data_IF_102718628310
#
_entry.id   IF_102718628310
#
_cell.length_a   1.000
_cell.length_b   1.000
_cell.length_c   1.000
_cell.angle_alpha   90.00
_cell.angle_beta   90.00
_cell.angle_gamma   90.00
#
_symmetry.space_group_name_H-M   'P 1'
#
loop_
_entity.id
_entity.type
_entity.pdbx_description
1 polymer ?
#
# COMPACT_ATOMS: atom_id res chain seq x y z
N UNK A 1 -18.46 -9.10 10.93
CA UNK A 1 -17.68 -9.82 11.25
C UNK A 1 -16.38 -9.80 10.21
N UNK A 2 -16.76 -9.31 8.88
CA UNK A 2 -15.45 -9.17 7.84
C UNK A 2 -14.66 -7.74 8.71
N UNK A 3 -14.96 -6.98 9.06
CA UNK A 3 -14.35 -5.66 9.30
C UNK A 3 -13.40 -5.38 10.66
N UNK A 4 -13.89 -7.01 11.45
CA UNK A 4 -13.26 -7.09 12.65
C UNK A 4 -11.87 -8.06 12.70
N UNK A 5 -11.62 -8.76 11.67
CA UNK A 5 -10.88 -9.50 10.78
C UNK A 5 -9.51 -8.44 10.08
N UNK A 6 -10.34 -7.43 9.37
CA UNK A 6 -9.05 -6.55 9.17
C UNK A 6 -8.57 -5.78 9.85
N UNK A 7 -9.25 -5.00 10.74
CA UNK A 7 -8.88 -4.16 11.79
C UNK A 7 -7.76 -4.98 12.47
N UNK A 8 -7.82 -6.54 13.10
CA UNK A 8 -6.92 -6.64 13.84
C UNK A 8 -5.55 -7.49 13.25
N UNK A 9 -5.84 -7.47 12.03
CA UNK A 9 -4.67 -7.73 10.76
C UNK A 9 -3.79 -6.51 10.39
N UNK A 10 -4.38 -5.36 9.85
CA UNK A 10 -3.85 -4.00 10.05
C UNK A 10 -3.12 -3.63 11.46
N UNK A 11 -3.35 -3.96 12.62
CA UNK A 11 -3.09 -3.66 13.62
C UNK A 11 -1.89 -4.42 13.89
N UNK A 12 -1.73 -5.69 13.68
CA UNK A 12 -0.54 -6.45 13.23
C UNK A 12 0.51 -6.19 12.85
N UNK A 13 0.37 -5.30 11.69
CA UNK A 13 1.05 -5.09 10.58
C UNK A 13 2.54 -4.20 11.58
N UNK A 14 4.07 -5.05 10.90
CA UNK A 14 5.30 -4.52 11.19
C UNK A 14 5.23 -3.09 11.31
N UNK A 15 5.51 -2.26 11.65
CA UNK A 15 6.81 -0.91 11.73
C UNK A 15 7.22 -0.64 10.36
N UNK A 16 7.34 0.34 9.96
CA UNK A 16 8.00 0.92 8.65
C UNK A 16 9.46 0.08 9.02
N UNK A 17 10.35 0.91 10.19
CA UNK A 17 11.83 0.21 9.97
C UNK A 17 11.83 -0.92 9.77
N UNK A 18 11.17 -2.19 10.38
CA UNK A 18 10.79 -3.32 10.76
C UNK A 18 10.58 -3.90 9.07
N UNK A 19 9.48 -3.35 8.32
CA UNK A 19 9.03 -3.99 7.11
C UNK A 19 10.16 -3.44 5.98
N UNK A 20 11.15 -2.26 5.98
CA UNK A 20 12.27 -1.84 5.53
C UNK A 20 13.56 -2.48 5.28
N UNK A 21 13.72 -3.25 6.64
CA UNK A 21 14.94 -4.11 6.83
C UNK A 21 14.83 -5.68 5.78
N UNK A 22 13.42 -6.33 6.08
CA UNK A 22 12.99 -7.26 4.88
C UNK A 22 12.60 -7.11 3.68
N UNK A 23 12.46 -5.43 3.15
CA UNK A 23 11.89 -5.05 1.95
C UNK A 23 13.98 -5.25 0.93
N UNK A 24 14.94 -4.82 1.89
CA UNK A 24 16.25 -4.54 0.90
C UNK A 24 16.88 -5.65 1.18
N UNK A 25 16.38 -7.06 1.53
CA UNK A 25 17.18 -8.28 1.29
C UNK A 25 15.50 -9.31 0.19
N UNK A 26 14.70 -8.92 0.11
CA UNK A 26 13.70 -9.64 -0.47
C UNK A 26 13.22 -9.25 -2.19
N UNK A 27 14.40 -8.42 -3.05
CA UNK A 27 14.37 -7.77 -3.90
C UNK A 27 14.30 -9.49 -4.98
N UNK A 28 14.85 -10.20 -4.58
CA UNK A 28 14.44 -11.70 -5.40
C UNK A 28 13.30 -11.98 -5.78
N UNK A 29 12.55 -11.80 -4.37
CA UNK A 29 11.81 -12.56 -3.85
C UNK A 29 10.09 -11.44 -4.65
N UNK A 30 10.44 -10.16 -4.22
CA UNK A 30 9.67 -8.96 -4.97
C UNK A 30 9.37 -9.41 -6.46
N UNK A 31 10.90 -9.82 -7.08
CA UNK A 31 10.73 -10.08 -8.99
C UNK A 31 9.95 -11.42 -8.83
N UNK A 32 9.76 -12.72 -8.39
CA UNK A 32 9.44 -13.85 -8.80
C UNK A 32 8.00 -13.50 -8.35
N UNK A 33 7.41 -12.32 -7.59
CA UNK A 33 5.98 -12.02 -7.27
C UNK A 33 5.28 -11.30 -8.61
N UNK A 34 6.53 -10.25 -9.52
CA UNK A 34 6.09 -9.59 -10.59
C UNK A 34 5.93 -10.36 -11.59
N UNK A 35 6.63 -11.55 -12.04
CA UNK A 35 6.58 -12.41 -12.83
C UNK A 35 5.06 -13.30 -12.57
N UNK A 36 5.18 -13.11 -11.71
CA UNK A 36 3.61 -13.92 -11.46
C UNK A 36 2.34 -13.28 -12.18
N UNK A 37 2.31 -11.58 -11.53
CA UNK A 37 1.89 -10.44 -11.44
C UNK A 37 1.54 -10.45 -13.70
N UNK A 38 3.31 -10.31 -14.13
CA UNK A 38 3.08 -10.65 -15.60
C UNK A 38 2.45 -11.64 -16.48
N UNK A 39 2.98 -12.59 -16.01
CA UNK A 39 1.96 -14.16 -16.40
C UNK A 39 0.52 -14.01 -16.57
N UNK A 40 0.04 -13.08 -16.01
CA UNK A 40 -2.02 -13.33 -15.36
C UNK A 40 -2.17 -11.94 -16.00
N UNK A 41 -1.34 -10.98 -16.78
CA UNK A 41 -1.57 -10.09 -17.79
C UNK A 41 -1.93 -9.11 -16.78
N UNK A 42 -1.71 -8.86 -15.61
CA UNK A 42 -2.26 -8.01 -14.31
C UNK A 42 -1.80 -6.84 -14.36
N UNK A 43 0.27 -6.93 -14.39
CA UNK A 43 0.54 -5.58 -14.24
C UNK A 43 0.25 -4.29 -14.78
N UNK A 44 -0.49 -3.44 -15.42
CA UNK A 44 -1.17 -2.13 -15.33
C UNK A 44 -2.51 -1.65 -14.15
N UNK A 45 -2.44 -2.82 -13.65
CA UNK A 45 -3.40 -2.63 -12.48
C UNK A 45 -3.11 -2.97 -10.85
N UNK A 46 -2.44 -3.93 -10.92
CA UNK A 46 -2.00 -4.27 -9.32
C UNK A 46 -0.53 -4.41 -9.23
N UNK A 47 0.18 -4.08 -8.44
CA UNK A 47 1.84 -4.15 -7.77
C UNK A 47 1.64 -5.26 -6.48
N UNK A 48 3.20 -5.00 -6.46
CA UNK A 48 3.94 -5.83 -4.82
C UNK A 48 3.67 -4.16 -3.58
N UNK A 49 3.10 -4.18 -2.79
CA UNK A 49 3.17 -3.39 -1.77
C UNK A 49 3.94 -3.76 -0.72
N UNK A 50 4.83 -2.99 -0.06
CA UNK A 50 5.57 -3.36 1.26
C UNK A 50 4.42 -3.28 2.65
N UNK A 51 3.67 -3.99 2.94
CA UNK A 51 3.01 -4.02 4.64
C UNK A 51 3.48 -3.59 5.26
N UNK A 52 2.88 -2.42 6.09
CA UNK A 52 3.26 -1.76 7.38
C UNK A 52 2.30 -0.86 7.77
N UNK A 53 2.75 -0.46 8.89
CA UNK A 53 1.64 0.23 9.99
C UNK A 53 2.17 2.16 10.00
N UNK A 54 1.16 2.82 9.53
CA UNK A 54 1.74 4.16 9.59
C UNK A 54 1.20 4.60 10.90
N UNK A 55 0.45 4.05 11.45
CA UNK A 55 -0.34 4.79 12.89
C UNK A 55 -1.25 3.52 13.66
N UNK A 56 -1.59 4.05 14.28
CA UNK A 56 -3.17 3.35 15.01
C UNK A 56 -4.20 3.64 14.56
N UNK A 57 -4.82 2.34 14.41
CA UNK A 57 -6.50 2.63 14.11
C UNK A 57 -7.48 1.72 15.47
N UNK A 58 -8.75 2.74 15.96
CA UNK A 58 -9.28 2.30 16.45
C UNK A 58 -9.97 0.46 16.48
N UNK A 59 -11.05 0.28 17.43
CA UNK A 59 -12.14 -0.69 16.95
C UNK A 59 -12.99 -0.03 15.83
N UNK A 60 -13.56 -0.92 15.01
CA UNK A 60 -14.33 -0.28 14.03
C UNK A 60 -14.05 1.03 13.08
N UNK A 61 -12.58 1.17 13.36
CA UNK A 61 -11.85 1.92 12.05
C UNK A 61 -11.49 1.02 10.97
N UNK A 62 -11.52 1.74 9.54
CA UNK A 62 -10.73 1.30 8.71
C UNK A 62 -10.01 2.31 7.39
N UNK A 63 -8.59 1.91 7.16
CA UNK A 63 -8.21 3.25 6.55
C UNK A 63 -8.81 3.64 5.20
N UNK A 64 -9.43 4.39 5.22
CA UNK A 64 -9.44 5.11 3.83
C UNK A 64 -8.67 6.15 2.98
N UNK A 65 -8.80 5.80 1.78
CA UNK A 65 -8.11 7.16 0.80
C UNK A 65 -9.31 7.98 0.64
N UNK A 66 -8.38 8.95 0.23
CA UNK A 66 -9.66 10.10 -0.13
C UNK A 66 -9.00 11.14 -0.82
N UNK A 67 -9.24 11.39 -2.22
CA UNK A 67 -8.50 12.85 -3.24
C UNK A 67 -9.01 13.50 -3.24
N UNK A 68 -8.04 14.37 -2.74
CA UNK A 68 -8.25 16.46 -2.62
C UNK A 68 -7.35 16.89 -3.96
N UNK A 69 -8.59 16.63 -5.05
CA UNK A 69 -8.45 16.81 -6.53
C UNK A 69 -7.35 18.54 -6.11
N UNK A 70 -8.05 19.32 -5.50
CA UNK A 70 -7.48 20.50 -5.58
C UNK A 70 -5.99 20.72 -4.83
N UNK A 71 -5.40 20.15 -4.23
CA UNK A 71 -4.19 19.85 -3.89
C UNK A 71 -3.50 19.09 -4.50
N UNK A 72 -3.83 18.18 -5.09
CA UNK A 72 -3.66 16.99 -5.98
C UNK A 72 -2.78 16.37 -4.76
N UNK A 73 -3.15 15.44 -3.86
CA UNK A 73 -3.49 14.58 -2.59
C UNK A 73 -3.99 13.68 -2.62
N UNK A 74 -3.52 12.29 -1.96
CA UNK A 74 -4.57 11.42 -1.51
C UNK A 74 -4.00 11.49 0.11
N UNK A 75 -5.40 11.37 1.10
CA UNK A 75 -5.09 11.13 2.42
C UNK A 75 -6.04 10.08 2.71
N UNK A 76 -4.83 9.40 3.78
CA UNK A 76 -5.16 8.42 4.45
C UNK A 76 -5.61 8.36 5.52
N UNK A 77 -7.03 8.07 5.97
CA UNK A 77 -7.19 8.35 7.98
C UNK A 77 -8.30 7.26 7.98
N UNK A 78 -7.98 7.58 9.48
CA UNK A 78 -8.82 6.49 9.95
C UNK A 78 -10.50 6.57 9.82
N UNK A 79 -11.47 5.78 9.49
CA UNK A 79 -12.91 5.80 9.18
C UNK A 79 -13.24 5.07 10.17
N UNK A 80 -14.44 5.59 10.78
CA UNK A 80 -15.48 4.64 11.03
C UNK A 80 -16.82 4.53 10.75
N UNK A 81 -17.35 5.11 9.45
CA UNK A 81 -18.04 5.65 8.59
C UNK A 81 -17.92 4.47 7.58
N UNK A 82 -18.47 3.15 7.32
CA UNK A 82 -18.76 3.14 6.12
C UNK A 82 -19.55 3.85 5.48
N UNK A 83 -19.20 4.70 4.21
CA UNK A 83 -19.76 5.35 3.21
C UNK A 83 -20.07 3.95 2.22
N UNK A 84 -21.42 3.50 2.28
CA UNK A 84 -21.94 2.10 1.10
C UNK A 84 -20.89 2.16 -0.10
N UNK A 85 -20.10 2.83 -0.29
CA UNK A 85 -19.08 2.88 -2.08
C UNK A 85 -17.98 3.05 -1.50
N UNK A 86 -17.06 1.91 -0.74
CA UNK A 86 -15.83 1.77 -0.47
C UNK A 86 -15.16 0.34 -1.53
N UNK A 87 -13.94 0.27 -1.79
CA UNK A 87 -13.96 -0.05 -2.09
C UNK A 87 -12.30 -0.85 -1.74
N UNK A 88 -11.55 -2.03 -1.99
CA UNK A 88 -10.35 -2.56 -1.57
C UNK A 88 -9.09 -1.94 -2.12
N UNK A 89 -8.21 -1.34 -1.94
CA UNK A 89 -7.07 -1.05 -2.23
C UNK A 89 -5.91 -1.56 -2.23
N UNK A 90 -5.56 -2.10 -0.88
CA UNK A 90 -4.08 -2.34 -0.35
C UNK A 90 -5.09 -3.91 0.42
N UNK A 91 -4.17 -5.27 -0.27
CA UNK A 91 -4.28 -6.67 0.24
C UNK A 91 -3.66 -7.06 1.08
N UNK A 92 -3.34 -8.22 1.99
CA UNK A 92 -2.59 -8.80 2.77
C UNK A 92 -2.93 -10.36 2.90
N UNK A 93 -2.11 -11.14 3.20
CA UNK A 93 -2.18 -12.75 3.71
C UNK A 93 -2.06 -12.58 5.16
N UNK A 94 -2.57 -12.43 5.98
CA UNK A 94 -2.85 -12.90 7.92
C UNK A 94 -2.76 -13.84 8.19
N UNK A 95 -1.54 -14.13 9.38
CA UNK A 95 -1.51 -15.34 10.08
C UNK A 95 -2.30 -15.91 10.90
N UNK A 96 -3.44 -15.61 11.12
CA UNK A 96 -4.96 -15.36 11.17
C UNK A 96 -5.90 -16.09 10.40
N UNK A 97 -5.55 -16.00 9.31
CA UNK A 97 -6.55 -16.60 8.25
C UNK A 97 -5.43 -17.83 7.63
N UNK A 98 -6.61 -19.09 8.15
CA UNK A 98 -6.57 -20.31 7.91
C UNK A 98 -6.44 -20.90 6.77
N UNK A 99 -6.97 -20.13 5.57
CA UNK A 99 -7.78 -20.64 4.24
C UNK A 99 -6.94 -19.50 3.29
N UNK A 100 -5.93 -19.35 3.10
CA UNK A 100 -5.03 -18.68 2.19
C UNK A 100 -6.09 -16.91 1.70
N UNK A 101 -7.29 -16.63 2.70
CA UNK A 101 -8.01 -15.92 2.30
C UNK A 101 -7.12 -14.60 2.25
N UNK A 102 -7.43 -13.81 1.17
CA UNK A 102 -6.80 -12.81 1.06
C UNK A 102 -7.90 -11.35 1.78
N UNK A 103 -7.53 -10.36 2.47
CA UNK A 103 -7.72 -9.75 3.28
C UNK A 103 -7.81 -8.03 3.09
N UNK A 104 -8.64 -7.47 2.83
CA UNK A 104 -8.45 -5.69 2.27
C UNK A 104 -7.94 -5.08 3.62
N UNK A 105 -6.85 -4.61 3.45
CA UNK A 105 -6.03 -3.83 4.57
C UNK A 105 -6.20 -2.21 4.80
N UNK A 106 -6.76 -1.59 2.79
CA UNK A 106 -6.70 -0.40 3.03
C UNK A 106 -7.96 -0.29 2.12
N UNK A 107 -8.93 0.66 2.16
CA UNK A 107 -9.77 0.62 0.66
C UNK A 107 -9.87 2.40 0.47
N UNK A 108 -10.68 2.30 -0.78
CA UNK A 108 -10.61 4.01 -0.85
C UNK A 108 -12.12 3.95 -1.42
N UNK A 109 -12.75 5.44 -1.32
CA UNK A 109 -13.87 6.08 -1.28
C UNK A 109 -14.34 5.92 -2.90
N UNK A 110 -14.97 4.94 -3.42
CA UNK A 110 -15.46 5.14 -4.98
C UNK A 110 -15.86 6.00 -5.90
N UNK A 111 -16.48 6.98 -5.22
CA UNK A 111 -17.22 8.38 -5.66
C UNK A 111 -15.96 9.29 -5.64
N UNK A 112 -15.13 9.21 -5.12
CA UNK A 112 -13.91 10.30 -5.17
C UNK A 112 -12.65 9.60 -6.22
N UNK A 113 -12.90 8.15 -6.84
CA UNK A 113 -12.04 7.97 -7.77
C UNK A 113 -12.28 7.29 -8.90
N UNK A 114 -11.75 7.17 -10.00
CA UNK A 114 -12.21 6.76 -11.18
C UNK A 114 -12.60 4.98 -11.25
N UNK A 115 -13.85 4.98 -11.63
CA UNK A 115 -14.81 3.70 -11.65
C UNK A 115 -13.38 2.46 -11.82
N UNK A 116 -12.35 2.56 -12.62
CA UNK A 116 -11.77 1.36 -13.39
C UNK A 116 -11.16 1.16 -12.30
N UNK A 117 -10.89 1.86 -11.20
CA UNK A 117 -10.31 1.14 -9.49
C UNK A 117 -11.50 0.22 -9.09
N UNK A 118 -12.23 0.64 -9.08
CA UNK A 118 -13.41 -0.46 -7.90
C UNK A 118 -13.92 -1.59 -9.01
N UNK A 119 -13.72 -1.65 -10.52
CA UNK A 119 -13.85 -2.83 -10.90
C UNK A 119 -12.24 -3.20 -11.14
N UNK A 120 -11.01 -2.59 -10.82
CA UNK A 120 -9.51 -3.25 -10.42
C UNK A 120 -9.77 -4.26 -8.81
N UNK A 121 -10.63 -3.97 -7.99
CA UNK A 121 -11.04 -3.98 -6.48
C UNK A 121 -12.16 -5.74 -6.94
N UNK A 122 -12.54 -5.91 -7.63
CA UNK A 122 -13.37 -6.70 -8.01
C UNK A 122 -13.10 -7.97 -8.71
N UNK A 123 -11.97 -7.59 -10.13
CA UNK A 123 -11.35 -8.25 -10.58
C UNK A 123 -10.28 -9.38 -9.69
N UNK A 124 -9.81 -8.64 -8.42
CA UNK A 124 -9.17 -9.09 -7.81
C UNK A 124 -9.44 -10.70 -7.34
N UNK A 125 -11.26 -10.41 -7.12
CA UNK A 125 -11.54 -11.63 -6.19
C UNK A 125 -12.23 -12.56 -7.22
N UNK A 126 -11.95 -12.24 -8.28
CA UNK A 126 -12.25 -13.32 -9.68
C UNK A 126 -10.80 -14.19 -9.90
N UNK A 127 -9.96 -13.76 -9.08
CA UNK A 127 -8.54 -14.03 -9.81
C UNK A 127 -8.21 -15.30 -8.91
N UNK A 128 -8.97 -16.22 -9.37
CA UNK A 128 -8.22 -17.54 -7.63
C UNK A 128 -6.87 -18.30 -8.43
N UNK A 129 -6.38 -18.55 -9.35
CA UNK A 129 -5.10 -18.93 -10.11
C UNK A 129 -4.38 -17.96 -9.16
N UNK A 130 -4.43 -16.68 -9.97
CA UNK A 130 -3.24 -15.79 -9.50
C UNK A 130 -3.42 -15.45 -8.17
N UNK A 131 -3.86 -15.58 -7.18
CA UNK A 131 -4.08 -15.22 -5.77
C UNK A 131 -3.26 -16.32 -5.02
N UNK A 132 -3.55 -17.53 -5.81
CA UNK A 132 -2.73 -18.50 -5.10
C UNK A 132 -1.11 -18.86 -5.54
N UNK A 133 -1.34 -18.74 -6.83
CA UNK A 133 -0.03 -18.30 -7.38
C UNK A 133 1.34 -17.51 -6.35
N UNK A 134 0.45 -16.27 -6.13
CA UNK A 134 1.21 -15.14 -5.28
C UNK A 134 0.95 -15.73 -3.71
N UNK A 135 0.06 -16.26 -3.37
CA UNK A 135 0.41 -16.47 -1.87
C UNK A 135 1.35 -17.67 -1.97
N UNK A 136 1.73 -18.39 -2.50
CA UNK A 136 2.47 -19.20 -3.07
C UNK A 136 3.98 -18.86 -2.63
N UNK A 137 4.32 -18.00 -3.34
CA UNK A 137 5.55 -17.34 -3.78
C UNK A 137 6.01 -16.70 -1.82
N UNK A 138 4.82 -15.98 -1.56
CA UNK A 138 4.88 -14.94 -0.26
C UNK A 138 5.32 -15.80 1.09
N UNK A 139 4.41 -17.25 0.98
CA UNK A 139 4.61 -17.93 2.21
C UNK A 139 5.49 -19.08 1.92
N UNK A 140 5.77 -19.52 0.72
CA UNK A 140 7.56 -20.15 0.43
C UNK A 140 8.53 -19.59 1.26
N UNK A 141 8.54 -18.28 0.75
CA UNK A 141 9.60 -17.45 1.25
C UNK A 141 9.60 -16.49 2.48
N UNK A 142 8.54 -16.92 3.33
CA UNK A 142 8.21 -16.56 4.77
C UNK A 142 7.34 -14.74 4.61
N UNK A 143 7.45 -14.35 3.39
CA UNK A 143 7.37 -12.83 3.10
C UNK A 143 5.64 -12.22 3.01
N UNK A 144 4.98 -13.25 3.67
CA UNK A 144 3.30 -13.52 3.60
C UNK A 144 2.95 -12.13 4.39
N UNK A 145 4.03 -12.03 5.20
CA UNK A 145 3.38 -11.05 6.40
C UNK A 145 3.89 -9.58 6.01
N UNK A 146 5.06 -9.29 5.07
CA UNK A 146 5.82 -7.66 4.72
C UNK A 146 4.83 -7.57 3.23
N UNK A 147 4.60 -8.64 2.46
CA UNK A 147 4.28 -7.81 1.74
C UNK A 147 2.88 -8.33 1.14
N UNK A 148 1.97 -7.86 0.25
CA UNK A 148 0.82 -7.55 -0.27
C UNK A 148 0.76 -7.48 -1.68
N UNK A 149 -0.48 -6.94 -2.15
CA UNK A 149 -0.97 -6.70 -3.41
C UNK A 149 -1.32 -5.14 -3.20
N UNK A 150 -1.20 -4.63 -4.38
CA UNK A 150 -2.06 -3.03 -4.26
C UNK A 150 -2.33 -2.33 -5.86
N UNK A 151 -3.59 -1.94 -5.81
CA UNK A 151 -4.22 -0.59 -6.98
C UNK A 151 -2.97 0.56 -7.07
N UNK A 152 -2.70 0.46 -8.78
CA UNK A 152 -2.27 1.93 -8.81
C UNK A 152 -3.05 3.55 -8.32
N UNK A 153 -4.38 3.17 -7.39
CA UNK A 153 -5.36 4.05 -7.76
C UNK A 153 -4.68 5.54 -7.35
N UNK A 154 -3.49 5.58 -6.63
CA UNK A 154 -2.23 6.70 -6.41
C UNK A 154 -2.19 7.59 -7.55
N UNK A 155 -2.14 6.46 -8.65
CA UNK A 155 -2.07 7.54 -9.91
C UNK A 155 -2.58 8.63 -10.29
N UNK A 156 -3.45 8.80 -10.08
CA UNK A 156 -4.62 10.32 -9.55
C UNK A 156 -4.09 11.49 -9.31
N UNK A 157 -2.62 11.41 -8.86
CA UNK A 157 -1.85 12.64 -8.55
C UNK A 157 -0.66 12.52 -9.72
N UNK A 158 -0.74 13.79 -9.92
CA UNK A 158 -0.06 14.26 -10.77
C UNK A 158 1.27 14.81 -10.70
N UNK A 159 2.44 14.40 -11.44
CA UNK A 159 3.23 14.38 -10.70
C UNK A 159 4.69 15.69 -12.01
N UNK A 160 5.13 16.17 -11.48
CA UNK A 160 5.96 16.60 -12.23
C UNK A 160 7.62 15.97 -13.00
N UNK A 161 8.05 16.86 -13.91
CA UNK A 161 9.41 15.89 -13.90
C UNK A 161 10.45 16.13 -12.79
N UNK A 162 11.09 14.94 -12.74
CA UNK A 162 11.75 14.55 -11.48
C UNK A 162 11.08 14.70 -10.12
N UNK A 163 9.95 14.80 -9.80
CA UNK A 163 9.08 14.23 -8.85
C UNK A 163 8.84 12.56 -8.87
N UNK A 164 8.79 12.71 -7.01
CA UNK A 164 8.07 11.26 -7.53
C UNK A 164 6.93 11.26 -6.30
N UNK A 165 6.22 9.69 -6.36
CA UNK A 165 5.21 10.14 -5.63
C UNK A 165 5.88 9.38 -3.78
N UNK A 166 5.17 10.75 -3.23
CA UNK A 166 5.77 9.98 -1.75
C UNK A 166 4.85 9.91 -0.64
N UNK A 167 4.77 8.87 0.30
CA UNK A 167 3.83 9.20 1.44
C UNK A 167 4.40 9.42 2.76
N UNK A 168 3.46 10.81 3.30
CA UNK A 168 4.15 11.15 4.83
C UNK A 168 3.27 11.29 5.55
N UNK A 169 3.13 10.73 6.83
CA UNK A 169 2.76 9.63 7.52
C UNK A 169 2.88 10.82 9.11
N UNK A 170 1.35 11.29 9.43
CA UNK A 170 1.93 12.12 10.62
C UNK A 170 1.01 11.48 11.80
N UNK A 171 1.46 10.90 12.59
CA UNK A 171 1.17 9.85 13.68
C UNK A 171 0.39 10.65 15.05
N UNK A 172 0.14 11.63 15.09
CA UNK A 172 -0.58 12.55 16.21
C UNK A 172 -1.70 12.98 15.88
N UNK A 173 -1.56 13.61 14.28
CA UNK A 173 -3.03 13.99 13.11
C UNK A 173 -3.55 12.01 12.82
N UNK A 174 -3.06 11.32 12.93
CA UNK A 174 -3.63 9.80 12.18
C UNK A 174 -3.41 9.99 10.95
N UNK A 175 -2.45 10.59 10.31
CA UNK A 175 -2.99 10.58 8.73
C UNK A 175 -1.97 10.35 7.80
N UNK A 176 -2.22 9.76 6.97
CA UNK A 176 -1.08 9.75 5.49
C UNK A 176 -1.34 10.42 4.51
N UNK A 177 -0.45 11.33 3.97
CA UNK A 177 -0.16 11.81 2.89
C UNK A 177 0.29 11.61 1.62
N UNK A 178 -0.60 11.23 0.70
CA UNK A 178 0.30 10.98 -0.92
C UNK A 178 0.42 11.97 -1.64
N UNK A 179 1.42 12.48 -1.97
CA UNK A 179 1.65 13.55 -2.80
C UNK A 179 2.91 13.34 -3.70
N UNK A 180 3.35 14.16 -4.54
CA UNK A 180 4.52 14.54 -5.50
C UNK A 180 5.33 15.29 -4.62
N UNK A 181 6.44 14.74 -4.46
CA UNK A 181 7.49 14.86 -4.11
C UNK A 181 8.74 15.51 -4.47
N UNK A 182 9.39 16.52 -4.60
CA UNK A 182 10.59 16.80 -5.03
C UNK A 182 12.01 15.94 -4.19
N UNK A 183 12.97 15.52 -4.83
CA UNK A 183 14.52 14.65 -4.64
C UNK A 183 14.60 15.66 -3.27
N UNK A 184 14.59 16.90 -2.93
CA UNK A 184 14.80 18.08 -1.99
C UNK A 184 13.66 17.74 -0.51
N UNK A 185 12.75 17.07 -0.90
CA UNK A 185 12.34 16.65 0.73
C UNK A 185 11.68 15.36 0.62
N UNK A 186 12.78 14.57 0.19
CA UNK A 186 12.65 12.79 0.33
C UNK A 186 14.68 12.87 1.07
N UNK A 187 14.59 11.94 2.56
CA UNK A 187 15.74 11.94 3.38
C UNK A 187 15.87 10.40 2.93
N UNK A 188 16.98 10.14 2.12
CA UNK A 188 17.34 8.88 1.62
C UNK A 188 17.39 7.72 3.14
N UNK A 189 17.90 8.75 4.02
CA UNK A 189 17.98 7.83 5.13
C UNK A 189 16.64 7.09 5.62
N UNK A 190 15.58 8.05 5.43
CA UNK A 190 14.50 7.72 6.02
C UNK A 190 13.38 7.84 5.28
N UNK A 191 13.49 6.90 3.98
CA UNK A 191 12.44 6.52 2.78
C UNK A 191 13.16 5.41 2.61
N UNK A 192 11.94 4.24 2.53
CA UNK A 192 11.93 2.64 1.64
C UNK A 192 10.99 2.81 0.44
N UNK A 193 11.26 2.19 -0.32
CA UNK A 193 10.06 1.52 -1.72
C UNK A 193 8.93 1.05 -0.91
N UNK A 194 7.98 1.67 -1.09
CA UNK A 194 6.67 1.04 -0.70
C UNK A 194 5.88 0.26 -1.55
N UNK A 195 5.95 0.57 -2.89
CA UNK A 195 5.54 0.30 -4.15
C UNK A 195 6.26 -0.40 -5.18
N UNK A 196 5.95 -1.72 -5.87
CA UNK A 196 6.25 -2.07 -6.95
C UNK A 196 5.39 -2.10 -8.34
N UNK A 197 6.03 -1.84 -9.17
CA UNK A 197 4.73 -2.27 -10.35
C UNK A 197 6.25 -2.85 -11.62
N UNK A 198 5.65 -3.65 -12.17
CA UNK A 198 6.39 -4.71 -12.78
C UNK A 198 6.12 -4.36 -14.60
N UNK A 199 6.92 -4.72 -16.04
CA UNK A 199 6.46 -4.91 -16.89
C UNK A 199 7.22 -6.07 -17.46
N UNK A 200 6.39 -6.85 -18.43
CA UNK A 200 6.66 -8.05 -18.98
C UNK A 200 8.65 -7.80 -20.05
N UNK A 201 9.31 -8.37 -19.97
CA UNK A 201 10.33 -8.44 -20.54
C UNK A 201 11.41 -7.88 -20.09
N UNK A 202 11.46 -6.62 -19.23
CA UNK A 202 12.51 -5.83 -18.53
C UNK A 202 13.07 -6.01 -17.36
N UNK A 203 14.05 -5.85 -16.71
CA UNK A 203 14.19 -5.62 -15.64
C UNK A 203 13.01 -5.14 -14.86
N UNK A 204 12.28 -5.73 -14.04
CA UNK A 204 10.57 -5.25 -14.00
C UNK A 204 10.39 -4.69 -12.73
N UNK A 205 11.28 -4.24 -12.34
CA UNK A 205 11.06 -3.33 -10.43
C UNK A 205 11.36 -1.67 -10.73
N UNK A 206 10.16 -1.81 -11.15
CA UNK A 206 9.63 0.33 -10.61
C UNK A 206 9.15 0.29 -9.68
N UNK A 207 10.59 1.10 -9.10
CA UNK A 207 9.79 1.91 -7.56
C UNK A 207 8.86 3.08 -7.88
N UNK A 208 7.44 2.71 -7.30
CA UNK A 208 6.83 3.88 -7.56
C UNK A 208 6.09 4.31 -6.55
N UNK A 209 6.70 3.98 -5.35
CA UNK A 209 6.11 5.14 -4.27
C UNK A 209 6.91 4.72 -2.73
N UNK A 210 7.74 6.33 -1.94
CA UNK A 210 8.02 5.59 -0.62
C UNK A 210 7.51 6.25 0.05
N UNK A 211 8.20 5.81 1.45
CA UNK A 211 7.37 5.89 2.66
C UNK A 211 8.38 6.72 3.01
N UNK A 212 8.09 8.45 4.03
CA UNK A 212 8.99 8.63 4.78
C UNK A 212 7.89 8.87 5.94
N UNK A 213 9.00 8.86 6.94
CA UNK A 213 8.59 9.36 8.29
C UNK A 213 9.20 10.34 8.64
N UNK A 214 8.30 11.29 8.96
CA UNK A 214 8.63 12.24 9.81
C UNK A 214 9.52 12.29 11.11
N UNK A 215 10.43 12.80 11.64
CA UNK A 215 11.36 12.50 12.67
C UNK A 215 10.55 13.50 13.48
N UNK A 216 10.52 13.47 15.09
CA UNK A 216 10.07 14.41 15.91
C UNK A 216 10.56 15.48 15.35
N UNK A 217 9.90 17.27 14.82
CA UNK A 217 10.22 18.26 14.47
C UNK A 217 10.75 18.87 16.11
N UNK A 218 12.54 19.03 16.39
CA UNK A 218 12.89 19.49 16.67
C UNK A 218 12.09 20.72 16.89
N UNK A 219 11.40 21.22 18.28
CA UNK A 219 10.49 22.18 18.17
C UNK A 219 11.63 23.53 18.62
N UNK A 220 12.09 24.11 17.74
CA UNK A 220 12.44 24.99 17.77
C UNK A 220 12.73 25.82 19.26
N UNK A 221 13.42 25.98 20.08
CA UNK A 221 12.73 27.29 21.55
C UNK A 221 13.07 28.10 20.69
N UNK A 222 12.41 28.63 21.17
CA UNK A 222 11.38 30.11 20.91
C UNK A 222 12.20 30.90 22.33
N UNK A 223 14.02 31.43 21.98
CA UNK A 223 14.25 31.86 23.00
C UNK A 223 13.79 33.38 22.63
#
# INVERSE_FOLDING_TARGET
MHDTVTQLSYRSLPSLEEAKQVAQVSLSHIRELGDVICKHGLYETFGVCLLHRHFNVDNFERLVHQHEQHLNQVFVTPSRTSSNSTAGCIWGITPETTDQAWIDLEYFDVDQFPSVFATASDLLREQDEFLSEISSVLRGSGLDWYFGLGIFHRDVVQLSEGSVLAEFSDDEARTLTVRAATPAEIDPLHNTTTMWRFQPGADPLVASLCCHQHGPTCSGDKH
#
